data_IF_636554583953
#
_entry.id   IF_636554583953
#
_cell.length_a   1.000
_cell.length_b   1.000
_cell.length_c   1.000
_cell.angle_alpha   90.00
_cell.angle_beta   90.00
_cell.angle_gamma   90.00
#
_symmetry.space_group_name_H-M   'P 1'
#
loop_
_entity.id
_entity.type
_entity.pdbx_description
1 polymer ?
#
# COMPACT_ATOMS: atom_id res chain seq x y z
N UNK A 1 34.05 -15.36 22.52
CA UNK A 1 32.61 -15.07 22.39
C UNK A 1 32.16 -15.00 20.87
N UNK A 2 31.78 -16.09 20.51
CA UNK A 2 31.59 -16.49 18.78
C UNK A 2 30.22 -15.95 18.72
N UNK A 3 30.22 -15.18 17.34
CA UNK A 3 29.05 -14.50 16.91
C UNK A 3 28.11 -15.92 15.88
N UNK A 4 26.66 -15.82 15.92
CA UNK A 4 26.23 -16.81 15.30
C UNK A 4 25.53 -16.58 13.62
N UNK A 5 26.84 -17.31 12.78
CA UNK A 5 26.53 -17.10 11.59
C UNK A 5 25.20 -17.61 11.28
N UNK A 6 24.14 -16.93 10.56
CA UNK A 6 22.91 -17.40 9.61
C UNK A 6 23.49 -18.08 8.28
N UNK A 7 23.24 -19.24 8.07
CA UNK A 7 23.75 -19.53 6.42
C UNK A 7 21.54 -19.65 5.59
N UNK A 8 22.01 -18.85 5.31
CA UNK A 8 21.29 -18.96 3.68
C UNK A 8 21.75 -20.10 2.72
N UNK A 9 21.18 -21.42 2.87
CA UNK A 9 20.94 -22.34 2.06
C UNK A 9 19.86 -22.77 1.24
N UNK A 10 19.56 -22.21 0.27
CA UNK A 10 19.23 -22.22 -1.13
C UNK A 10 18.27 -23.86 -0.85
N UNK A 11 17.16 -23.61 -0.45
CA UNK A 11 16.48 -25.13 -0.72
C UNK A 11 16.05 -24.97 -1.73
N UNK A 12 16.62 -25.97 -2.83
CA UNK A 12 16.25 -25.99 -4.07
C UNK A 12 14.94 -27.63 -4.07
N UNK A 13 13.68 -26.70 -4.22
CA UNK A 13 12.23 -28.03 -4.38
C UNK A 13 12.85 -28.56 -5.14
N UNK A 14 13.58 -29.89 -5.57
CA UNK A 14 12.77 -30.29 -6.59
C UNK A 14 11.88 -30.84 -7.15
N UNK A 15 10.98 -30.53 -7.82
CA UNK A 15 9.43 -30.32 -8.03
C UNK A 15 9.91 -32.08 -9.27
N UNK A 16 9.60 -33.42 -8.47
CA UNK A 16 9.68 -34.63 -9.32
C UNK A 16 9.00 -34.10 -10.62
N UNK A 17 8.91 -34.47 -11.71
CA UNK A 17 7.95 -34.45 -12.97
C UNK A 17 8.41 -36.00 -13.18
N UNK A 18 7.11 -36.50 -12.91
CA UNK A 18 6.72 -38.30 -13.60
C UNK A 18 6.48 -37.92 -14.71
N UNK A 19 7.48 -38.20 -15.75
CA UNK A 19 6.93 -38.21 -17.44
C UNK A 19 6.08 -39.58 -17.31
N UNK A 20 5.08 -39.73 -17.66
CA UNK A 20 4.28 -40.88 -18.40
C UNK A 20 4.45 -40.73 -19.99
N UNK A 21 4.95 -41.66 -20.70
CA UNK A 21 5.35 -41.88 -21.98
C UNK A 21 3.76 -42.51 -21.92
N UNK A 22 3.08 -41.74 -22.81
CA UNK A 22 1.53 -42.88 -23.55
C UNK A 22 1.99 -42.49 -25.10
N UNK A 23 1.83 -43.51 -25.72
CA UNK A 23 1.57 -43.66 -27.17
C UNK A 23 0.59 -43.40 -27.54
N UNK A 24 0.15 -43.01 -29.19
CA UNK A 24 -0.84 -43.09 -29.42
C UNK A 24 -2.18 -42.02 -29.76
N UNK A 25 -1.86 -41.54 -31.54
CA UNK A 25 -3.14 -40.63 -31.48
C UNK A 25 -4.23 -40.34 -31.30
N UNK A 26 -4.52 -39.46 -30.82
CA UNK A 26 -5.97 -38.98 -32.03
C UNK A 26 -5.88 -37.39 -31.29
N UNK A 27 -6.44 -36.78 -32.25
CA UNK A 27 -7.07 -35.54 -32.30
C UNK A 27 -8.36 -35.08 -31.10
N UNK A 28 -8.19 -34.39 -30.19
CA UNK A 28 -9.10 -33.13 -29.66
C UNK A 28 -8.04 -32.34 -28.80
N UNK A 29 -8.40 -31.22 -28.70
CA UNK A 29 -7.68 -30.21 -27.52
C UNK A 29 -8.17 -30.18 -26.42
N UNK A 30 -8.09 -30.82 -25.46
CA UNK A 30 -8.18 -30.40 -24.23
C UNK A 30 -7.86 -29.85 -23.29
N UNK A 31 -8.35 -28.83 -23.52
CA UNK A 31 -8.01 -27.18 -22.10
C UNK A 31 -7.30 -28.49 -20.93
N UNK A 32 -6.00 -28.37 -20.51
CA UNK A 32 -5.22 -28.91 -19.15
C UNK A 32 -6.09 -27.89 -18.27
N UNK A 33 -7.33 -28.41 -17.66
CA UNK A 33 -7.44 -27.35 -16.20
C UNK A 33 -6.74 -28.09 -15.47
N UNK A 34 -5.72 -27.26 -15.17
CA UNK A 34 -4.96 -26.70 -13.81
C UNK A 34 -5.76 -27.05 -12.91
N UNK A 35 -5.52 -28.22 -12.09
CA UNK A 35 -6.14 -28.61 -10.97
C UNK A 35 -5.54 -27.50 -9.69
N UNK A 36 -5.62 -25.88 -9.63
CA UNK A 36 -5.16 -25.37 -8.36
C UNK A 36 -5.41 -26.32 -7.13
N UNK A 37 -4.21 -27.01 -6.86
CA UNK A 37 -4.37 -27.38 -5.20
C UNK A 37 -4.84 -26.62 -4.39
N UNK A 38 -6.02 -27.88 -3.54
CA UNK A 38 -6.69 -26.92 -2.52
C UNK A 38 -5.79 -25.90 -1.69
N UNK A 39 -6.49 -25.02 -1.54
CA UNK A 39 -5.97 -23.38 -0.71
C UNK A 39 -5.18 -23.73 0.53
N UNK A 40 -4.01 -23.83 0.98
CA UNK A 40 -4.12 -24.41 2.37
C UNK A 40 -4.85 -23.78 3.09
N UNK A 41 -5.19 -24.42 4.02
CA UNK A 41 -5.92 -23.71 5.42
C UNK A 41 -5.32 -22.37 5.62
N UNK A 42 -5.51 -21.43 5.77
CA UNK A 42 -5.23 -20.13 6.30
C UNK A 42 -4.83 -20.10 8.06
N UNK A 43 -3.46 -19.82 8.43
CA UNK A 43 -3.68 -19.50 9.86
C UNK A 43 -4.14 -18.52 10.12
N UNK A 44 -5.45 -18.54 10.74
CA UNK A 44 -6.27 -17.26 11.27
C UNK A 44 -5.26 -16.58 12.34
N UNK A 45 -4.59 -16.83 12.99
CA UNK A 45 -3.68 -16.27 14.04
C UNK A 45 -2.50 -15.17 13.40
N UNK A 46 -1.89 -15.56 12.11
CA UNK A 46 -0.96 -15.34 11.77
C UNK A 46 -1.08 -14.91 10.54
N UNK A 47 -1.78 -14.99 9.59
CA UNK A 47 -2.02 -14.46 8.13
C UNK A 47 -3.47 -13.43 8.68
N UNK A 48 -2.97 -12.63 7.19
CA UNK A 48 -4.13 -11.24 6.84
C UNK A 48 -4.96 -11.52 5.86
N UNK A 49 -5.86 -10.82 5.83
CA UNK A 49 -6.57 -10.67 4.47
C UNK A 49 -6.24 -9.22 4.02
N UNK A 50 -5.43 -8.78 3.40
CA UNK A 50 -5.12 -7.56 2.80
C UNK A 50 -6.73 -6.83 2.14
N UNK A 51 -7.00 -5.64 2.20
CA UNK A 51 -8.16 -5.16 1.80
C UNK A 51 -8.00 -4.11 1.20
N UNK A 52 -8.18 -3.46 0.14
CA UNK A 52 -7.34 -2.05 -0.38
C UNK A 52 -9.09 -1.45 -1.61
N UNK A 53 -8.61 -0.31 -1.49
CA UNK A 53 -10.32 0.40 -2.03
C UNK A 53 -9.86 1.08 -3.33
N UNK A 54 -10.27 0.98 -4.37
CA UNK A 54 -10.39 1.48 -5.33
C UNK A 54 -11.72 2.06 -6.22
N UNK A 55 -11.94 3.37 -7.09
CA UNK A 55 -12.82 4.04 -8.09
C UNK A 55 -12.95 3.15 -9.26
N UNK A 56 -14.25 2.90 -10.00
CA UNK A 56 -14.06 1.56 -11.31
C UNK A 56 -12.97 2.95 -12.07
N UNK A 57 -13.72 4.19 -12.34
CA UNK A 57 -12.99 5.49 -13.09
C UNK A 57 -11.54 5.61 -12.92
N UNK A 58 -11.35 5.08 -11.69
CA UNK A 58 -9.75 5.50 -11.30
C UNK A 58 -8.93 5.05 -12.78
N UNK A 59 -8.10 6.24 -13.35
CA UNK A 59 -7.56 5.74 -14.51
C UNK A 59 -6.47 5.14 -14.50
N UNK A 60 -5.93 4.85 -12.74
CA UNK A 60 -4.47 4.04 -12.81
C UNK A 60 -4.77 2.73 -11.97
N UNK A 61 -6.04 2.19 -11.81
CA UNK A 61 -7.00 1.20 -11.10
C UNK A 61 -6.13 -0.10 -11.39
N UNK A 62 -6.00 -0.40 -12.29
CA UNK A 62 -5.76 -1.62 -13.71
C UNK A 62 -3.88 -1.80 -13.12
N UNK A 63 -2.79 -0.90 -13.34
CA UNK A 63 -1.78 -0.97 -13.23
C UNK A 63 -1.63 -0.81 -11.74
N UNK A 64 -1.97 -0.01 -10.73
CA UNK A 64 -1.63 -0.24 -9.30
C UNK A 64 -2.37 -1.50 -8.63
N UNK A 65 -3.42 -1.89 -8.86
CA UNK A 65 -4.07 -2.79 -8.67
C UNK A 65 -3.26 -4.31 -8.87
N UNK A 66 -2.38 -4.52 -9.90
CA UNK A 66 -1.50 -5.21 -10.47
C UNK A 66 -0.42 -5.26 -9.82
N UNK A 67 0.28 -3.52 -10.23
CA UNK A 67 1.27 -3.48 -8.73
C UNK A 67 1.58 -4.34 -7.85
N UNK A 68 0.12 -4.22 -6.59
CA UNK A 68 0.49 -4.27 -5.31
C UNK A 68 0.01 -6.33 -5.60
N UNK A 69 -0.74 -6.79 -6.50
CA UNK A 69 -1.15 -7.91 -6.51
C UNK A 69 0.82 -8.90 -7.07
N UNK A 70 1.52 -8.21 -7.66
CA UNK A 70 2.58 -8.60 -7.65
C UNK A 70 3.71 -8.80 -7.30
N UNK A 71 3.37 -7.90 -5.91
CA UNK A 71 4.56 -7.38 -4.88
C UNK A 71 4.34 -8.51 -3.68
N UNK A 72 2.73 -8.48 -3.80
CA UNK A 72 2.23 -10.15 -3.16
C UNK A 72 2.93 -11.66 -3.26
N UNK A 73 3.30 -11.63 -4.57
CA UNK A 73 3.25 -12.99 -5.21
C UNK A 73 4.90 -13.02 -5.29
N UNK A 74 5.67 -11.80 -5.19
CA UNK A 74 7.40 -11.76 -4.97
C UNK A 74 7.90 -11.91 -3.58
N UNK A 75 6.81 -11.42 -2.89
CA UNK A 75 7.14 -11.52 -1.31
C UNK A 75 6.78 -12.38 -0.59
N UNK A 76 5.80 -13.59 -1.23
CA UNK A 76 5.37 -14.99 -0.95
C UNK A 76 4.22 -14.60 -0.03
N UNK A 77 3.33 -13.43 0.00
CA UNK A 77 2.30 -13.65 0.80
C UNK A 77 1.25 -14.30 1.06
N UNK A 78 0.96 -14.75 2.22
CA UNK A 78 -0.21 -15.55 2.26
C UNK A 78 -1.65 -15.22 2.74
N UNK A 79 -2.42 -15.35 2.18
CA UNK A 79 -3.85 -14.33 2.72
C UNK A 79 -4.27 -14.28 1.35
N UNK A 80 -5.50 -13.57 1.80
CA UNK A 80 -6.20 -12.99 0.20
C UNK A 80 -6.37 -11.65 0.07
N UNK A 81 -6.24 -12.03 -1.19
CA UNK A 81 -6.10 -10.10 -1.17
C UNK A 81 -7.62 -10.06 -1.92
N UNK A 82 -8.22 -8.94 -1.48
CA UNK A 82 -9.71 -8.35 -1.82
C UNK A 82 -9.52 -6.58 -2.44
N UNK A 83 -10.01 -6.77 -3.50
CA UNK A 83 -10.33 -5.22 -4.26
C UNK A 83 -11.43 -4.65 -4.12
N UNK A 84 -11.65 -4.12 -3.13
CA UNK A 84 -13.27 -3.11 -3.04
C UNK A 84 -12.97 -2.22 -4.43
N UNK A 85 -14.13 -2.12 -5.57
CA UNK A 85 -14.48 -1.11 -6.64
C UNK A 85 -15.69 -0.65 -6.41
N UNK A 86 -15.45 0.46 -5.94
CA UNK A 86 -16.87 1.44 -6.50
C UNK A 86 -18.08 1.75 -7.52
N UNK A 87 -18.59 2.13 -7.74
CA UNK A 87 -18.97 2.88 -8.86
C UNK A 87 -19.42 2.06 -10.52
N UNK A 88 -18.94 0.80 -10.15
CA UNK A 88 -19.06 0.25 -11.65
C UNK A 88 -20.47 -0.12 -12.18
N UNK A 89 -20.79 0.57 -13.40
CA UNK A 89 -21.85 -0.14 -14.22
C UNK A 89 -21.65 -1.47 -14.66
N UNK A 90 -22.99 -2.39 -14.77
CA UNK A 90 -22.76 -3.66 -15.28
C UNK A 90 -21.52 -4.17 -16.39
N UNK A 91 -21.42 -3.38 -17.45
CA UNK A 91 -20.59 -3.49 -18.13
C UNK A 91 -18.73 -3.52 -18.28
N UNK A 92 -18.99 -2.63 -16.67
CA UNK A 92 -17.67 -1.69 -16.53
C UNK A 92 -17.24 -3.25 -15.36
N UNK A 93 -18.14 -4.03 -14.54
CA UNK A 93 -18.31 -5.10 -13.69
C UNK A 93 -17.62 -6.27 -14.92
N UNK A 94 -17.98 -6.72 -15.54
CA UNK A 94 -17.81 -7.75 -16.38
C UNK A 94 -16.89 -7.39 -17.08
N UNK A 95 -16.01 -5.91 -17.63
CA UNK A 95 -14.69 -6.35 -18.25
C UNK A 95 -13.80 -6.27 -17.07
N UNK A 96 -13.64 -5.92 -16.02
CA UNK A 96 -13.14 -5.60 -14.79
C UNK A 96 -12.54 -6.90 -14.50
N UNK A 97 -13.80 -8.08 -14.64
CA UNK A 97 -13.72 -9.62 -13.94
C UNK A 97 -12.94 -10.20 -15.06
N UNK A 98 -12.98 -9.45 -16.53
CA UNK A 98 -11.87 -9.98 -17.17
C UNK A 98 -10.44 -9.64 -17.21
N UNK A 99 -9.95 -8.79 -16.17
CA UNK A 99 -8.61 -8.52 -16.36
C UNK A 99 -7.69 -9.74 -15.91
N UNK A 100 -6.58 -10.12 -16.52
CA UNK A 100 -5.84 -10.42 -15.41
C UNK A 100 -5.46 -10.22 -14.15
N UNK A 101 -5.17 -11.71 -13.65
CA UNK A 101 -4.77 -11.32 -11.81
C UNK A 101 -3.54 -12.44 -11.64
N UNK A 102 -2.65 -11.55 -11.15
CA UNK A 102 -1.56 -11.96 -10.94
C UNK A 102 -1.15 -12.34 -9.13
N UNK A 103 -2.02 -12.80 -8.47
CA UNK A 103 -2.06 -13.45 -7.16
C UNK A 103 -3.05 -14.28 -6.84
N UNK A 104 -2.49 -15.26 -6.03
CA UNK A 104 -3.37 -16.71 -5.97
C UNK A 104 -4.76 -16.35 -5.59
N UNK A 105 -5.03 -16.00 -4.65
CA UNK A 105 -6.42 -15.69 -3.66
C UNK A 105 -6.54 -14.12 -3.77
N UNK A 106 -6.90 -13.93 -5.33
CA UNK A 106 -7.05 -12.31 -5.59
C UNK A 106 -8.85 -13.03 -5.64
N UNK A 107 -9.69 -11.62 -5.01
CA UNK A 107 -11.09 -11.13 -4.91
C UNK A 107 -11.32 -10.35 -5.40
N UNK A 108 -12.53 -10.00 -6.16
CA UNK A 108 -13.25 -8.88 -6.33
C UNK A 108 -14.42 -8.38 -5.67
N UNK A 109 -14.67 -7.07 -4.93
CA UNK A 109 -16.03 -7.04 -4.37
C UNK A 109 -16.46 -5.42 -5.11
N UNK A 110 -17.14 -5.74 -5.62
CA UNK A 110 -17.95 -4.41 -6.12
C UNK A 110 -18.95 -3.81 -5.20
N UNK A 111 -19.32 -2.40 -5.07
CA UNK A 111 -19.98 -1.55 -4.15
C UNK A 111 -20.89 -0.44 -5.39
N UNK A 112 -22.00 0.11 -5.23
CA UNK A 112 -22.61 1.24 -5.57
C UNK A 112 -20.96 2.87 -5.20
N UNK A 113 -21.17 3.96 -6.17
CA UNK A 113 -20.56 4.60 -5.71
C UNK A 113 -21.10 5.64 -4.17
N UNK A 114 -19.91 5.65 -3.60
CA UNK A 114 -20.28 6.20 -2.05
C UNK A 114 -19.52 7.85 -2.52
N UNK A 115 -18.58 7.94 -3.10
CA UNK A 115 -18.28 9.39 -3.58
C UNK A 115 -19.60 10.61 -3.31
N UNK A 116 -20.53 10.19 -3.57
CA UNK A 116 -21.34 11.37 -3.73
C UNK A 116 -22.68 11.03 -2.44
N UNK A 117 -22.31 11.65 -1.47
CA UNK A 117 -22.82 11.72 -0.44
C UNK A 117 -24.65 13.02 -0.48
N UNK A 118 -25.61 12.26 0.02
CA UNK A 118 -27.01 13.14 0.44
C UNK A 118 -28.02 12.96 1.39
N UNK A 119 -28.20 14.15 2.09
CA UNK A 119 -29.06 13.78 3.28
C UNK A 119 -29.89 15.29 2.76
N UNK A 120 -31.23 15.29 3.53
CA UNK A 120 -31.31 16.39 3.68
C UNK A 120 -31.23 18.11 3.56
N UNK A 121 -30.10 17.80 4.64
CA UNK A 121 -28.94 19.32 5.08
C UNK A 121 -27.99 19.26 4.74
N UNK A 122 -27.12 18.45 3.75
CA UNK A 122 -26.09 18.24 3.45
C UNK A 122 -25.73 17.26 2.58
N UNK A 123 -24.92 17.95 1.19
CA UNK A 123 -24.60 17.12 -0.14
C UNK A 123 -23.52 17.58 -0.33
N UNK A 124 -22.63 16.50 -0.70
CA UNK A 124 -20.97 16.43 -0.90
C UNK A 124 -20.62 15.09 -1.94
N UNK A 125 -19.63 15.81 -3.01
CA UNK A 125 -18.76 15.04 -3.18
C UNK A 125 -17.29 14.52 -2.95
N UNK A 126 -17.30 13.63 -2.05
CA UNK A 126 -15.36 13.43 -1.73
C UNK A 126 -15.51 12.09 -1.63
N UNK A 127 -14.68 11.85 -2.51
CA UNK A 127 -13.82 10.37 -3.31
C UNK A 127 -13.63 9.74 -2.21
N UNK A 128 -13.13 9.96 -0.83
CA UNK A 128 -12.52 9.15 0.26
C UNK A 128 -13.43 8.65 0.65
N UNK A 129 -15.37 8.94 0.50
CA UNK A 129 -16.30 7.78 1.27
C UNK A 129 -16.05 6.70 0.77
N UNK A 130 -15.46 6.47 -0.46
CA UNK A 130 -15.30 4.84 -0.90
C UNK A 130 -14.72 4.10 -0.02
N UNK A 131 -14.18 4.72 0.51
CA UNK A 131 -13.25 3.89 1.74
C UNK A 131 -13.86 3.54 2.81
N UNK A 132 -14.64 4.04 3.90
CA UNK A 132 -14.90 3.45 4.97
C UNK A 132 -16.16 2.79 4.75
N UNK A 133 -17.11 3.64 3.59
CA UNK A 133 -18.51 2.79 3.10
C UNK A 133 -18.18 1.79 2.52
N UNK A 134 -17.02 1.27 1.43
CA UNK A 134 -16.57 0.44 0.80
C UNK A 134 -16.29 -0.52 1.84
N UNK A 135 -15.56 -0.68 2.63
CA UNK A 135 -15.27 -0.95 3.85
C UNK A 135 -16.40 -1.70 4.32
N UNK A 136 -17.03 -1.21 4.88
CA UNK A 136 -18.58 -1.58 5.50
C UNK A 136 -19.13 -2.54 5.10
N UNK A 137 -19.16 -2.14 3.66
CA UNK A 137 -20.07 -3.35 2.26
C UNK A 137 -19.73 -4.60 2.56
N UNK A 138 -18.11 -4.29 2.32
CA UNK A 138 -17.29 -5.49 2.19
C UNK A 138 -17.18 -6.33 3.43
N UNK A 139 -17.14 -5.80 4.64
CA UNK A 139 -17.33 -6.66 6.14
C UNK A 139 -18.79 -7.52 6.13
N UNK A 140 -19.76 -6.86 5.67
CA UNK A 140 -21.09 -7.63 5.68
C UNK A 140 -20.96 -8.51 4.29
N UNK A 141 -20.81 -8.14 3.14
CA UNK A 141 -21.73 -8.85 2.01
C UNK A 141 -20.60 -9.22 1.28
N UNK A 142 -19.66 -9.94 1.93
CA UNK A 142 -18.67 -10.21 0.54
C UNK A 142 -18.77 -11.54 0.73
N UNK A 143 -18.46 -12.25 -0.39
CA UNK A 143 -18.93 -13.40 -1.35
C UNK A 143 -18.52 -14.66 -0.67
N UNK A 144 -17.25 -14.80 0.05
CA UNK A 144 -16.21 -14.93 0.58
C UNK A 144 -15.68 -14.40 1.81
N UNK A 145 -16.34 -14.89 2.81
CA UNK A 145 -15.69 -14.96 3.98
C UNK A 145 -14.95 -15.83 4.43
N UNK A 146 -14.53 -14.78 5.96
CA UNK A 146 -13.01 -15.79 6.50
C UNK A 146 -12.37 -14.59 8.13
N UNK A 147 -12.26 -15.61 8.60
CA UNK A 147 -11.71 -15.31 10.19
C UNK A 147 -10.94 -14.23 10.08
N UNK A 148 -9.60 -14.03 9.21
CA UNK A 148 -8.66 -13.60 9.40
C UNK A 148 -8.62 -12.16 9.83
N UNK A 149 -7.72 -12.06 10.94
CA UNK A 149 -7.61 -9.92 10.73
C UNK A 149 -7.27 -9.56 9.29
N UNK A 150 -7.81 -8.48 9.08
CA UNK A 150 -8.02 -7.73 8.18
C UNK A 150 -7.08 -6.77 8.17
N UNK A 151 -5.97 -6.41 7.26
CA UNK A 151 -5.50 -4.81 6.97
C UNK A 151 -6.27 -4.57 6.16
N UNK A 152 -6.46 -3.34 5.67
CA UNK A 152 -6.66 -2.74 5.08
C UNK A 152 -5.95 -1.51 4.78
N UNK A 153 -5.29 -1.59 3.19
CA UNK A 153 -4.02 -0.58 2.81
C UNK A 153 -4.23 0.25 1.51
N UNK A 154 -3.98 1.05 0.91
CA UNK A 154 -3.83 1.67 -0.12
C UNK A 154 -3.08 1.04 -1.40
N UNK A 155 -3.65 1.24 -2.43
CA UNK A 155 -3.49 0.11 -3.90
C UNK A 155 -2.10 0.97 -4.41
N UNK A 156 -1.70 1.89 -3.96
CA UNK A 156 -0.22 2.44 -3.69
C UNK A 156 1.15 1.66 -2.91
N UNK A 157 0.83 0.59 -2.84
CA UNK A 157 1.76 0.44 -2.02
C UNK A 157 2.90 -1.40 -3.03
N UNK A 158 3.73 -0.72 -2.62
CA UNK A 158 5.31 -1.75 -2.84
C UNK A 158 5.72 -2.74 -2.09
N UNK A 159 5.26 -4.07 -1.79
CA UNK A 159 5.80 -4.83 -0.26
C UNK A 159 7.27 -5.59 -0.94
N UNK A 160 7.44 -5.52 0.11
CA UNK A 160 9.02 -6.45 0.00
C UNK A 160 9.04 -7.43 1.68
N UNK A 161 8.01 -7.40 2.15
CA UNK A 161 7.95 -8.66 2.89
C UNK A 161 6.87 -9.10 2.94
N UNK A 162 5.91 -10.20 3.46
CA UNK A 162 4.66 -10.70 3.51
C UNK A 162 3.93 -9.77 4.96
N UNK A 163 2.83 -9.73 5.23
CA UNK A 163 2.17 -8.69 6.49
C UNK A 163 1.60 -10.38 7.24
N UNK A 164 2.51 -10.05 8.29
CA UNK A 164 2.42 -11.34 9.21
C UNK A 164 1.89 -10.62 10.19
N UNK A 165 1.21 -11.32 11.65
CA UNK A 165 0.94 -10.84 12.57
C UNK A 165 1.19 -11.94 14.23
N UNK A 166 0.98 -11.83 15.24
CA UNK A 166 0.86 -12.63 16.10
C UNK A 166 2.20 -13.63 16.19
N UNK A 167 3.90 -13.10 15.40
CA UNK A 167 4.54 -14.28 15.27
C UNK A 167 5.68 -13.72 16.53
N UNK A 168 5.20 -12.78 17.39
CA UNK A 168 5.89 -12.90 18.85
C UNK A 168 6.71 -12.22 18.18
N UNK A 169 7.17 -11.29 17.30
CA UNK A 169 7.96 -10.63 16.92
C UNK A 169 8.49 -9.31 18.04
N UNK A 170 9.53 -8.97 18.36
CA UNK A 170 9.66 -7.95 19.19
C UNK A 170 9.96 -6.14 17.65
N UNK A 171 9.18 -5.80 18.36
CA UNK A 171 9.21 -4.21 16.83
C UNK A 171 10.11 -3.12 17.99
N UNK A 172 10.43 -3.23 18.91
CA UNK A 172 11.04 -1.75 19.65
C UNK A 172 11.93 -1.04 18.65
N UNK A 173 12.41 -1.17 18.06
CA UNK A 173 13.37 -0.72 16.97
C UNK A 173 12.53 0.25 15.71
N UNK A 174 11.39 -0.41 15.58
CA UNK A 174 10.73 -0.02 14.42
C UNK A 174 9.17 1.21 15.00
N UNK A 175 9.69 1.45 16.47
CA UNK A 175 8.74 2.15 17.48
C UNK A 175 9.19 3.62 17.91
N UNK A 176 8.62 4.46 17.47
CA UNK A 176 9.01 6.09 17.93
C UNK A 176 8.64 6.25 19.73
N UNK A 177 10.07 5.71 20.39
CA UNK A 177 9.89 6.12 22.02
C UNK A 177 9.16 7.41 22.06
N UNK A 178 7.47 6.92 22.99
CA UNK A 178 6.89 8.15 23.64
C UNK A 178 7.16 7.85 25.12
N UNK A 179 6.47 8.81 26.06
CA UNK A 179 6.45 8.91 27.04
C UNK A 179 5.41 7.48 27.94
N UNK A 180 4.37 6.87 27.55
CA UNK A 180 3.48 6.07 27.17
C UNK A 180 3.90 4.74 27.32
N UNK A 181 4.72 4.23 25.88
CA UNK A 181 4.87 2.90 26.21
C UNK A 181 6.21 2.81 25.71
N UNK A 182 7.04 1.69 26.42
CA UNK A 182 8.80 1.30 26.33
C UNK A 182 8.69 0.78 24.91
N UNK A 183 9.72 0.59 24.31
CA UNK A 183 9.98 -0.29 22.96
C UNK A 183 10.44 -1.30 23.24
N UNK A 184 10.83 -2.35 24.36
CA UNK A 184 10.29 -3.56 24.79
C UNK A 184 9.07 -4.15 25.09
N UNK A 185 8.21 -2.87 25.12
CA UNK A 185 6.99 -3.57 25.06
C UNK A 185 6.22 -4.00 23.77
N UNK A 186 6.78 -3.37 22.60
CA UNK A 186 6.32 -2.84 21.40
C UNK A 186 6.57 -4.95 20.64
N UNK A 187 5.25 -5.21 19.98
CA UNK A 187 5.50 -6.51 19.42
C UNK A 187 4.38 -6.37 18.34
N UNK A 188 4.17 -7.46 17.79
CA UNK A 188 3.21 -7.72 16.26
C UNK A 188 2.33 -8.46 16.77
N UNK A 189 1.38 -7.91 18.37
CA UNK A 189 0.18 -8.77 18.86
C UNK A 189 -0.95 -7.57 17.99
N UNK A 190 -1.94 -8.72 17.21
CA UNK A 190 -3.47 -8.18 16.71
C UNK A 190 -4.17 -9.23 17.67
N UNK A 191 -5.47 -8.49 18.42
CA UNK A 191 -6.54 -9.35 18.86
C UNK A 191 -7.40 -8.45 19.04
N UNK A 192 -8.99 -8.36 19.35
CA UNK A 192 -9.71 -7.57 19.69
C UNK A 192 -8.84 -6.54 20.84
N UNK A 193 -9.38 -5.33 20.83
CA UNK A 193 -9.06 -4.32 21.40
C UNK A 193 -7.74 -4.11 21.10
N UNK A 194 -6.80 -4.62 19.92
CA UNK A 194 -5.27 -4.20 19.82
C UNK A 194 -5.35 -4.47 18.42
N UNK A 195 -4.07 -3.24 17.82
CA UNK A 195 -4.37 -3.18 16.07
C UNK A 195 -2.74 -3.08 15.81
N UNK A 196 -2.57 -3.08 14.77
CA UNK A 196 -1.08 -2.49 14.10
C UNK A 196 -1.20 -1.40 13.27
N UNK A 197 -0.57 -0.26 13.46
CA UNK A 197 -0.76 0.50 11.48
C UNK A 197 0.33 1.46 11.70
N UNK A 198 0.68 1.89 10.37
CA UNK A 198 1.98 2.53 10.26
C UNK A 198 2.01 3.84 11.13
N UNK A 199 2.89 4.39 11.40
CA UNK A 199 3.05 5.89 12.38
C UNK A 199 2.73 6.67 11.23
N UNK A 200 1.96 7.51 11.27
CA UNK A 200 1.66 8.65 10.20
C UNK A 200 1.79 10.00 11.27
N UNK A 201 2.49 10.25 11.99
CA UNK A 201 2.50 11.43 12.76
C UNK A 201 2.67 12.64 12.36
N UNK A 202 3.82 12.32 11.21
CA UNK A 202 4.03 13.64 10.44
C UNK A 202 2.97 14.08 9.91
N UNK A 203 1.94 13.76 9.28
CA UNK A 203 1.40 13.88 8.53
C UNK A 203 -0.69 14.25 9.60
N UNK A 204 -0.84 13.35 9.98
CA UNK A 204 -1.94 13.36 10.68
C UNK A 204 -1.93 13.61 12.31
N UNK A 205 -0.47 13.76 13.41
CA UNK A 205 -0.51 14.50 14.51
C UNK A 205 -1.45 15.60 14.83
N UNK A 206 -2.09 15.81 15.81
CA UNK A 206 -2.69 17.14 16.68
C UNK A 206 -3.69 17.49 15.39
N UNK A 207 -4.56 16.92 15.13
CA UNK A 207 -5.57 17.80 13.91
C UNK A 207 -6.48 17.69 14.43
N UNK A 208 -7.50 16.52 15.27
CA UNK A 208 -8.42 16.32 15.68
C UNK A 208 -8.29 16.48 17.20
N UNK A 209 -7.42 15.66 17.81
CA UNK A 209 -6.89 15.22 19.38
C UNK A 209 -5.78 16.29 19.62
N UNK A 210 -5.81 17.45 20.00
CA UNK A 210 -4.53 18.14 20.11
C UNK A 210 -5.65 19.02 21.53
N UNK A 211 -4.75 19.98 22.21
CA UNK A 211 -5.29 20.43 23.48
C UNK A 211 -5.46 22.01 22.93
N UNK A 212 -5.67 22.75 21.92
CA UNK A 212 -5.74 23.50 21.51
C UNK A 212 -6.84 24.32 20.91
N UNK A 213 -7.56 22.97 19.99
CA UNK A 213 -8.59 23.24 19.42
C UNK A 213 -9.81 22.05 19.18
N UNK A 214 -9.96 21.28 20.79
CA UNK A 214 -11.06 20.21 20.17
C UNK A 214 -12.43 20.27 19.99
N UNK A 215 -12.49 21.42 18.57
CA UNK A 215 -14.24 22.01 18.21
C UNK A 215 -14.76 20.77 17.31
N UNK A 216 -13.70 20.11 16.28
CA UNK A 216 -14.37 19.20 15.37
C UNK A 216 -14.70 17.99 16.26
N UNK A 217 -13.30 17.52 17.01
CA UNK A 217 -13.33 16.17 17.99
C UNK A 217 -14.87 16.14 19.03
N UNK A 218 -14.65 17.28 19.47
CA UNK A 218 -16.41 17.62 20.40
C UNK A 218 -17.20 17.33 19.78
N UNK A 219 -17.30 18.04 18.31
CA UNK A 219 -18.70 17.86 17.78
C UNK A 219 -18.95 16.29 16.77
N UNK A 220 -17.84 15.74 16.41
CA UNK A 220 -17.67 14.44 15.84
C UNK A 220 -17.83 13.33 16.96
N UNK A 221 -17.50 13.62 18.04
CA UNK A 221 -17.23 12.73 19.13
C UNK A 221 -18.76 12.88 20.56
N UNK A 222 -19.72 13.88 19.86
CA UNK A 222 -20.38 14.49 21.06
C UNK A 222 -21.17 13.33 21.47
N UNK A 223 -21.15 13.35 22.80
CA UNK A 223 -21.66 11.95 23.96
C UNK A 223 -21.05 10.59 23.87
N UNK A 224 -19.77 10.57 22.82
CA UNK A 224 -19.25 9.04 22.74
C UNK A 224 -17.91 9.32 23.50
N UNK A 225 -17.77 8.05 23.77
CA UNK A 225 -16.49 7.59 24.29
C UNK A 225 -14.84 8.69 23.44
N UNK A 226 -15.07 8.61 22.92
CA UNK A 226 -14.16 9.43 21.97
C UNK A 226 -13.45 10.84 22.67
N UNK A 227 -14.45 11.78 22.82
CA UNK A 227 -14.40 13.14 23.30
C UNK A 227 -13.45 12.58 24.39
N UNK A 228 -13.30 12.16 25.67
CA UNK A 228 -12.64 11.66 26.63
C UNK A 228 -11.27 11.12 27.01
N UNK A 229 -10.85 10.85 25.63
CA UNK A 229 -9.27 10.36 25.44
C UNK A 229 -8.31 11.76 25.52
N UNK A 230 -7.26 11.61 25.68
CA UNK A 230 -6.25 12.64 26.23
C UNK A 230 -5.51 12.76 24.71
N UNK A 231 -4.91 13.79 24.71
CA UNK A 231 -3.81 14.02 23.55
C UNK A 231 -2.04 12.89 23.64
N UNK A 232 -2.10 12.75 24.77
CA UNK A 232 -1.03 11.76 25.05
C UNK A 232 -1.43 10.46 24.57
N UNK A 233 -2.68 10.13 25.12
CA UNK A 233 -3.04 8.65 24.43
C UNK A 233 -3.43 8.25 22.92
N UNK A 234 -4.40 9.74 22.43
CA UNK A 234 -4.50 9.41 21.03
C UNK A 234 -3.47 9.86 20.18
N UNK A 235 -2.14 10.62 20.69
CA UNK A 235 -0.88 10.42 20.07
C UNK A 235 -0.20 9.27 20.09
N UNK A 236 -0.43 8.31 20.70
CA UNK A 236 0.15 6.81 20.86
C UNK A 236 -0.70 5.82 20.21
N UNK A 237 -1.76 5.91 20.40
CA UNK A 237 -2.65 4.86 19.84
C UNK A 237 -3.97 4.90 18.70
N UNK A 238 -4.11 6.42 18.50
CA UNK A 238 -5.45 6.15 17.56
C UNK A 238 -5.67 7.50 16.50
N UNK A 239 -5.03 8.83 16.30
CA UNK A 239 -4.81 9.54 15.86
C UNK A 239 -3.49 9.80 15.05
N UNK A 240 -2.37 9.07 14.77
CA UNK A 240 -1.59 9.31 13.60
C UNK A 240 -1.32 7.92 13.11
N UNK A 241 -2.38 6.83 13.05
CA UNK A 241 -2.54 5.68 12.87
C UNK A 241 -2.77 6.17 11.09
N UNK A 242 -1.63 5.35 9.87
CA UNK A 242 -1.85 5.17 8.57
C UNK A 242 -2.24 3.75 8.66
N UNK A 243 -2.21 4.01 7.11
CA UNK A 243 -2.60 2.40 6.04
C UNK A 243 -1.25 1.70 6.59
N UNK A 244 -0.90 0.62 6.52
CA UNK A 244 -1.99 -0.68 6.47
C UNK A 244 -2.89 -0.40 7.76
N UNK A 245 -4.17 -0.58 8.38
CA UNK A 245 -4.60 -0.46 9.36
C UNK A 245 -5.54 -1.99 9.53
N UNK A 246 -4.29 -2.60 10.73
CA UNK A 246 -4.30 -4.23 10.45
C UNK A 246 -5.32 -4.27 12.31
N UNK A 247 -6.61 -5.31 12.02
CA UNK A 247 -7.46 -5.05 13.24
C UNK A 247 -7.95 -6.78 12.77
N UNK A 248 -8.42 -7.06 13.78
CA UNK A 248 -9.26 -8.09 13.55
C UNK A 248 -10.89 -7.97 13.49
N UNK A 249 -11.33 -8.37 12.46
CA UNK A 249 -12.46 -8.62 11.35
C UNK A 249 -13.68 -8.19 12.73
N UNK A 250 -13.71 -8.77 13.83
CA UNK A 250 -14.65 -8.01 15.05
C UNK A 250 -14.48 -6.88 14.98
N UNK A 251 -13.19 -6.22 15.47
CA UNK A 251 -13.14 -4.80 15.92
C UNK A 251 -13.56 -4.24 14.53
N UNK A 252 -13.05 -4.76 13.09
CA UNK A 252 -14.03 -3.66 12.31
C UNK A 252 -15.32 -3.66 11.89
N UNK A 253 -15.72 -4.53 12.40
CA UNK A 253 -17.10 -4.83 12.53
C UNK A 253 -17.62 -3.33 14.04
N UNK A 254 -17.16 -3.57 14.75
CA UNK A 254 -17.39 -2.66 15.78
C UNK A 254 -17.26 -1.54 15.19
N UNK A 255 -16.28 -0.72 15.16
CA UNK A 255 -16.21 0.45 14.28
C UNK A 255 -16.47 1.34 13.05
N UNK A 256 -16.53 0.55 12.34
CA UNK A 256 -16.82 0.79 10.62
C UNK A 256 -18.32 1.36 10.69
N UNK A 257 -19.39 1.81 11.31
CA UNK A 257 -20.31 2.62 11.39
C UNK A 257 -19.98 4.41 11.64
N UNK A 258 -19.44 4.11 12.64
CA UNK A 258 -18.83 5.31 13.61
C UNK A 258 -17.49 5.15 12.42
N UNK A 259 -16.67 5.01 11.94
CA UNK A 259 -15.98 5.33 10.72
C UNK A 259 -16.53 6.09 9.33
N UNK A 260 -17.88 5.45 8.88
CA UNK A 260 -18.62 6.17 8.41
C UNK A 260 -19.34 7.60 8.82
N UNK A 261 -19.68 7.42 10.00
CA UNK A 261 -20.65 8.27 10.32
C UNK A 261 -19.66 10.12 10.81
N UNK A 262 -18.41 9.42 11.29
CA UNK A 262 -17.56 10.31 11.65
C UNK A 262 -16.79 11.01 10.57
N UNK A 263 -16.17 10.71 9.56
CA UNK A 263 -15.78 11.08 7.71
C UNK A 263 -16.99 12.16 7.68
N UNK A 264 -18.31 11.68 7.31
CA UNK A 264 -19.16 12.56 7.23
C UNK A 264 -19.31 14.07 7.84
N UNK A 265 -19.49 13.59 9.38
CA UNK A 265 -19.82 14.67 10.44
C UNK A 265 -18.32 15.31 9.79
N UNK A 266 -17.30 15.01 10.07
CA UNK A 266 -15.97 15.99 9.72
C UNK A 266 -16.45 16.62 8.59
N UNK A 267 -16.67 15.73 7.53
CA UNK A 267 -16.83 16.66 6.23
C UNK A 267 -18.02 17.58 5.97
N UNK A 268 -18.80 17.96 7.24
CA UNK A 268 -19.63 18.69 7.38
C UNK A 268 -19.18 20.05 8.16
N UNK A 269 -18.00 19.81 8.69
CA UNK A 269 -17.28 20.96 9.81
C UNK A 269 -16.30 21.67 9.08
N UNK A 270 -15.33 20.43 8.12
CA UNK A 270 -14.57 21.14 7.18
C UNK A 270 -14.02 20.46 5.65
N UNK A 271 -13.34 20.63 5.46
CA UNK A 271 -13.44 20.63 3.90
C UNK A 271 -11.63 19.73 3.38
N UNK A 272 -10.82 19.84 3.95
CA UNK A 272 -9.98 19.01 4.56
C UNK A 272 -10.02 17.86 3.54
N UNK A 273 -8.46 17.13 2.72
CA UNK A 273 -8.87 16.05 1.92
C UNK A 273 -8.79 14.72 2.93
N UNK A 274 -7.97 14.92 3.77
CA UNK A 274 -7.74 14.07 4.51
C UNK A 274 -9.12 13.05 6.15
N UNK A 275 -9.75 14.09 6.06
CA UNK A 275 -10.68 13.99 6.93
C UNK A 275 -11.21 12.53 7.32
N UNK A 276 -11.43 11.85 6.25
CA UNK A 276 -11.77 10.43 6.32
C UNK A 276 -10.56 9.79 7.16
N UNK A 277 -9.18 9.86 7.10
CA UNK A 277 -7.65 9.64 7.93
C UNK A 277 -8.70 9.60 9.58
N UNK A 278 -9.02 11.02 9.72
CA UNK A 278 -8.84 11.59 11.23
C UNK A 278 -10.22 10.95 11.54
N UNK A 279 -11.01 10.83 11.06
CA UNK A 279 -12.44 9.95 11.18
C UNK A 279 -12.00 8.53 11.52
N UNK A 280 -11.44 7.90 11.27
CA UNK A 280 -10.89 6.79 11.53
C UNK A 280 -10.49 6.71 12.94
N UNK A 281 -9.13 7.60 12.79
CA UNK A 281 -8.61 7.55 14.28
C UNK A 281 -9.44 7.78 15.26
N UNK A 282 -10.82 8.44 15.30
CA UNK A 282 -11.70 8.80 16.04
C UNK A 282 -12.49 7.74 16.39
N UNK A 283 -12.62 7.32 15.09
CA UNK A 283 -13.73 5.76 15.35
C UNK A 283 -13.43 4.58 16.52
N UNK A 284 -11.73 4.52 15.96
CA UNK A 284 -10.96 3.58 16.87
C UNK A 284 -10.89 3.66 18.21
N UNK A 285 -10.67 4.72 18.42
CA UNK A 285 -10.93 5.73 19.88
C UNK A 285 -12.10 5.23 19.99
N UNK A 286 -13.05 5.32 19.79
CA UNK A 286 -14.47 5.26 20.08
C UNK A 286 -14.81 3.87 20.50
N UNK A 287 -14.07 3.32 20.15
CA UNK A 287 -14.17 1.72 20.39
C UNK A 287 -12.98 1.26 21.35
N UNK A 288 -11.96 2.61 21.64
CA UNK A 288 -10.82 1.56 22.74
C UNK A 288 -10.15 0.75 21.83
N UNK A 289 -9.56 0.69 20.56
CA UNK A 289 -9.14 -0.25 19.56
C UNK A 289 -7.48 0.22 19.65
N UNK A 290 -7.03 0.19 20.46
CA UNK A 290 -5.55 0.98 20.49
C UNK A 290 -4.47 0.22 19.71
N UNK A 291 -4.04 1.56 18.96
CA UNK A 291 -2.66 0.74 17.84
C UNK A 291 -1.50 0.62 18.25
N UNK A 292 -0.60 -0.32 18.35
CA UNK A 292 0.68 -0.10 18.04
C UNK A 292 1.05 0.45 16.79
N UNK A 293 1.65 2.10 16.81
CA UNK A 293 1.99 1.93 15.91
C UNK A 293 3.48 2.42 15.60
N UNK A 294 3.47 1.97 14.41
CA UNK A 294 5.08 1.43 14.32
C UNK A 294 5.35 2.00 12.59
N UNK A 295 6.61 2.00 12.42
CA UNK A 295 7.33 3.12 11.78
C UNK A 295 7.64 2.09 10.14
N UNK A 296 8.02 0.74 10.10
CA UNK A 296 7.89 -0.40 9.07
C UNK A 296 6.87 -0.74 8.34
N UNK A 297 5.91 0.09 8.31
CA UNK A 297 4.76 -1.09 7.41
C UNK A 297 4.26 -0.66 6.28
N UNK A 298 4.15 0.73 5.95
CA UNK A 298 4.09 1.74 4.79
C UNK A 298 5.04 2.75 4.99
N UNK A 299 6.32 3.38 5.10
CA UNK A 299 6.93 4.32 5.40
C UNK A 299 6.92 4.98 3.76
N UNK A 300 6.55 6.67 3.53
CA UNK A 300 6.20 7.19 2.66
C UNK A 300 7.26 8.19 2.45
N UNK A 301 7.92 9.00 3.46
CA UNK A 301 8.45 10.07 3.02
C UNK A 301 9.45 9.50 3.84
N UNK A 302 10.91 9.92 2.94
CA UNK A 302 12.07 9.92 3.56
C UNK A 302 12.77 10.93 4.62
N UNK A 303 11.93 12.10 4.19
CA UNK A 303 12.45 13.18 5.52
C UNK A 303 12.33 12.47 6.59
N UNK A 304 11.38 12.12 6.57
CA UNK A 304 10.44 11.69 8.30
C UNK A 304 10.82 10.67 9.26
N UNK A 305 12.12 10.48 9.22
CA UNK A 305 12.91 9.71 9.65
C UNK A 305 12.82 9.19 11.20
N UNK A 306 12.46 10.18 11.76
CA UNK A 306 11.68 9.84 13.38
C UNK A 306 10.30 9.47 13.65
N UNK A 307 9.48 9.43 12.25
CA UNK A 307 8.08 8.48 12.29
C UNK A 307 7.64 7.42 11.32
N UNK A 308 9.14 7.33 10.27
CA UNK A 308 9.05 6.18 9.52
C UNK A 308 10.41 5.38 9.60
N UNK A 309 10.22 4.31 9.36
CA UNK A 309 11.92 3.85 8.88
C UNK A 309 12.52 3.52 7.78
N UNK A 310 13.47 4.59 7.85
CA UNK A 310 14.45 4.38 6.57
C UNK A 310 15.40 4.39 6.82
N UNK A 311 16.02 3.77 8.11
CA UNK A 311 17.35 3.07 8.65
C UNK A 311 17.21 1.86 7.70
N UNK A 312 16.99 1.30 6.52
CA UNK A 312 17.60 0.01 6.04
C UNK A 312 18.61 0.35 4.93
N UNK A 313 18.80 1.58 4.10
CA UNK A 313 19.97 1.77 3.26
C UNK A 313 21.28 2.31 4.16
N UNK A 314 22.08 1.25 3.51
CA UNK A 314 23.75 1.40 3.90
C UNK A 314 24.23 2.52 2.80
N UNK A 315 25.62 2.65 3.45
CA UNK A 315 26.23 3.67 2.60
C UNK A 315 27.12 3.11 1.52
N UNK A 316 27.37 1.54 1.61
CA UNK A 316 27.42 0.89 0.57
C UNK A 316 27.56 0.32 -0.46
N UNK A 317 25.84 0.71 -0.22
CA UNK A 317 24.84 0.21 -1.65
C UNK A 317 25.06 0.49 -2.82
N UNK A 318 25.00 -0.20 -4.17
CA UNK A 318 25.01 -0.25 -4.84
C UNK A 318 24.18 1.11 -5.77
N UNK A 319 24.40 1.80 -6.86
CA UNK A 319 23.66 2.65 -7.70
C UNK A 319 22.30 2.04 -7.70
N UNK A 320 21.04 2.61 -7.18
CA UNK A 320 20.14 1.82 -7.63
C UNK A 320 19.66 2.22 -9.21
N UNK A 321 20.32 2.91 -10.08
CA UNK A 321 19.94 3.58 -11.04
C UNK A 321 21.05 2.79 -12.28
N UNK A 322 21.82 2.20 -11.61
CA UNK A 322 22.73 1.68 -12.96
C UNK A 322 22.31 0.36 -13.74
N UNK A 323 22.06 -0.77 -12.81
CA UNK A 323 21.10 -1.66 -13.48
C UNK A 323 19.93 -1.28 -14.42
N UNK A 324 19.65 -1.76 -15.06
CA UNK A 324 18.42 -1.39 -16.31
C UNK A 324 17.32 -1.63 -15.73
N UNK A 325 17.18 -3.37 -15.14
CA UNK A 325 16.17 -4.23 -15.11
C UNK A 325 15.71 -4.41 -13.68
N UNK A 326 16.92 -4.84 -12.82
CA UNK A 326 17.10 -5.33 -11.20
C UNK A 326 16.69 -4.05 -10.31
N UNK A 327 15.36 -4.07 -9.41
CA UNK A 327 15.58 -3.25 -8.26
C UNK A 327 16.64 -3.71 -7.34
N UNK A 328 17.46 -3.14 -6.99
CA UNK A 328 18.72 -3.24 -5.60
C UNK A 328 17.57 -3.24 -4.50
N UNK A 329 17.39 -3.99 -3.58
CA UNK A 329 16.92 -4.31 -1.98
C UNK A 329 17.84 -4.27 -1.23
N UNK A 330 17.44 -3.12 -0.34
CA UNK A 330 18.41 -3.56 1.10
C UNK A 330 18.20 -4.88 1.56
N UNK A 331 18.99 -5.29 2.63
CA UNK A 331 18.71 -6.54 3.64
C UNK A 331 17.79 -6.55 4.51
N UNK A 332 17.27 -5.59 5.48
CA UNK A 332 16.25 -5.13 5.57
C UNK A 332 15.08 -4.23 5.77
N UNK A 333 14.79 -4.19 4.08
CA UNK A 333 13.90 -3.41 3.89
C UNK A 333 11.99 -3.11 5.00
N UNK A 334 11.49 -1.94 4.75
CA UNK A 334 10.11 -2.42 5.73
C UNK A 334 9.06 -3.04 5.20
N UNK A 335 8.20 -3.23 5.45
CA UNK A 335 7.71 -4.34 4.77
C UNK A 335 6.95 -3.83 3.30
N UNK A 336 6.37 -2.78 3.23
CA UNK A 336 5.93 -2.47 2.31
C UNK A 336 6.51 -0.17 1.92
N UNK A 337 6.26 -0.19 0.97
CA UNK A 337 6.27 1.37 0.74
C UNK A 337 5.13 1.90 0.24
N UNK A 338 4.70 2.88 1.08
CA UNK A 338 3.18 3.80 0.36
C UNK A 338 3.99 4.60 -0.61
N UNK A 339 3.64 4.62 -1.62
CA UNK A 339 4.68 5.56 -2.28
C UNK A 339 3.65 6.82 -3.15
N UNK A 340 3.12 7.59 -2.25
CA UNK A 340 2.30 8.26 -2.33
C UNK A 340 2.90 9.85 -2.70
N UNK A 341 4.17 9.74 -2.67
CA UNK A 341 4.83 11.07 -2.38
C UNK A 341 5.84 11.38 -3.69
N UNK A 342 6.61 12.64 -3.59
CA UNK A 342 7.03 12.37 -4.97
C UNK A 342 8.59 12.02 -4.59
N UNK A 343 9.25 11.29 -5.57
CA UNK A 343 10.90 10.73 -5.41
C UNK A 343 11.30 10.84 -5.97
N UNK A 344 12.60 11.75 -5.56
CA UNK A 344 13.79 12.08 -7.38
C UNK A 344 14.66 12.90 -6.32
N UNK A 345 15.76 13.21 -7.18
CA UNK A 345 17.30 14.20 -6.72
C UNK A 345 16.61 15.65 -6.55
N UNK A 346 16.03 16.72 -7.06
CA UNK A 346 15.58 17.51 -7.45
C UNK A 346 14.84 17.98 -5.20
N UNK A 347 14.99 19.02 -4.90
CA UNK A 347 14.63 19.31 -3.88
C UNK A 347 12.97 20.20 -4.07
N UNK A 348 12.91 20.78 -5.76
CA UNK A 348 11.49 21.59 -6.37
C UNK A 348 10.76 19.96 -7.14
N UNK A 349 9.55 20.03 -6.25
CA UNK A 349 8.93 18.94 -6.77
C UNK A 349 8.52 19.30 -8.37
N UNK A 350 8.86 20.65 -8.83
CA UNK A 350 8.47 20.61 -10.39
C UNK A 350 10.09 20.48 -11.38
N UNK A 351 11.00 20.10 -10.75
CA UNK A 351 12.47 19.95 -11.61
C UNK A 351 12.51 18.29 -11.39
N UNK A 352 13.54 18.20 -12.58
CA UNK A 352 14.23 16.86 -12.67
C UNK A 352 13.73 15.82 -12.90
N UNK A 353 14.08 14.67 -12.29
CA UNK A 353 13.35 13.24 -12.88
C UNK A 353 12.45 12.97 -11.42
N UNK A 354 11.62 12.77 -11.09
CA UNK A 354 10.60 12.12 -10.33
C UNK A 354 10.10 11.28 -10.50
N UNK A 355 9.77 10.10 -9.46
CA UNK A 355 9.04 9.21 -9.62
C UNK A 355 7.40 9.74 -8.61
N UNK A 356 5.91 9.66 -9.22
CA UNK A 356 5.15 10.37 -8.71
C UNK A 356 3.58 9.52 -9.41
N UNK A 357 2.95 8.94 -8.46
CA UNK A 357 1.91 8.04 -8.85
C UNK A 357 0.98 8.54 -9.93
N UNK A 358 0.74 9.91 -9.64
CA UNK A 358 0.07 10.93 -10.46
C UNK A 358 0.37 11.31 -12.16
N UNK A 359 1.52 11.03 -12.07
CA UNK A 359 2.71 11.55 -13.50
C UNK A 359 2.03 10.24 -14.56
N UNK A 360 2.05 9.25 -13.85
CA UNK A 360 1.83 7.97 -14.94
C UNK A 360 0.89 8.35 -16.14
N UNK A 361 1.50 8.26 -16.92
CA UNK A 361 0.33 8.73 -18.24
C UNK A 361 -0.96 7.45 -18.44
N UNK A 362 -1.95 7.79 -18.63
CA UNK A 362 -3.41 7.22 -17.91
C UNK A 362 -3.68 5.94 -19.22
N UNK A 363 -2.43 6.14 -20.11
CA UNK A 363 -2.58 5.33 -21.74
C UNK A 363 -1.54 4.52 -20.95
N UNK A 364 -1.13 4.02 -20.64
CA UNK A 364 -0.18 3.29 -20.27
C UNK A 364 0.17 1.87 -20.62
N UNK A 365 -1.25 1.47 -20.41
CA UNK A 365 -1.70 -0.26 -20.37
C UNK A 365 -1.81 -0.48 -21.82
N UNK A 366 -1.69 0.38 -22.56
CA UNK A 366 -2.11 0.10 -24.21
C UNK A 366 -0.77 -0.50 -24.90
N UNK A 367 -1.28 -1.32 -25.76
CA UNK A 367 -0.13 -2.26 -26.64
C UNK A 367 1.22 -1.81 -27.23
N UNK A 368 0.73 -0.34 -27.78
CA UNK A 368 1.79 0.72 -28.10
C UNK A 368 2.83 1.44 -27.57
N UNK A 369 1.92 1.52 -26.34
CA UNK A 369 2.51 2.39 -24.99
C UNK A 369 4.21 1.98 -24.79
N UNK A 370 4.99 3.02 -24.65
CA UNK A 370 6.27 3.07 -24.18
C UNK A 370 6.20 2.43 -22.60
N UNK A 371 7.34 2.26 -22.30
CA UNK A 371 7.92 1.59 -20.54
C UNK A 371 8.88 3.16 -20.33
N UNK A 372 8.61 3.36 -18.89
CA UNK A 372 9.24 4.23 -18.23
C UNK A 372 10.84 4.02 -18.12
N UNK A 373 11.62 5.62 -18.59
CA UNK A 373 13.12 5.53 -18.97
C UNK A 373 13.28 5.44 -17.42
N UNK A 374 14.20 5.01 -16.94
CA UNK A 374 15.10 5.43 -15.55
C UNK A 374 15.75 6.62 -16.07
N UNK A 375 16.07 7.40 -14.58
CA UNK A 375 16.90 8.54 -14.50
C UNK A 375 18.42 7.96 -14.93
N UNK A 376 18.95 8.91 -15.10
CA UNK A 376 20.23 9.06 -15.24
C UNK A 376 21.14 8.29 -13.84
N UNK A 377 22.62 7.24 -13.95
CA UNK A 377 23.15 7.40 -12.67
C UNK A 377 23.42 8.44 -12.18
N UNK A 378 23.80 9.24 -12.43
CA UNK A 378 24.29 10.44 -12.12
C UNK A 378 23.31 11.00 -11.01
N UNK A 379 21.98 11.06 -11.41
CA UNK A 379 21.21 11.31 -10.03
C UNK A 379 21.51 10.49 -8.65
N UNK A 380 22.31 9.24 -8.49
CA UNK A 380 22.56 9.10 -7.05
C UNK A 380 24.20 9.78 -7.23
N UNK A 381 25.19 9.24 -7.61
CA UNK A 381 26.21 9.97 -7.67
C UNK A 381 26.67 11.17 -7.21
N UNK A 382 25.65 12.27 -7.65
CA UNK A 382 25.50 13.68 -7.47
C UNK A 382 25.06 13.90 -6.02
N UNK A 383 24.38 13.33 -5.57
CA UNK A 383 23.78 13.42 -4.10
C UNK A 383 25.07 14.01 -2.95
N UNK A 384 25.95 13.78 -2.94
CA UNK A 384 27.03 14.04 -2.18
C UNK A 384 27.14 15.21 -2.53
N UNK A 385 27.44 15.83 -3.50
CA UNK A 385 28.03 17.16 -4.21
C UNK A 385 27.16 18.45 -4.17
N UNK A 386 26.33 17.61 -4.66
CA UNK A 386 24.98 18.85 -4.72
C UNK A 386 24.07 19.50 -3.67
N UNK A 387 24.06 18.29 -2.61
CA UNK A 387 23.96 18.53 -1.24
C UNK A 387 25.26 18.49 -0.10
N UNK A 388 26.81 18.80 -0.37
CA UNK A 388 27.64 19.31 0.29
C UNK A 388 27.52 19.94 1.71
N UNK A 389 27.65 19.28 2.58
CA UNK A 389 27.18 19.81 3.92
C UNK A 389 25.88 20.04 4.25
N UNK A 390 25.18 19.04 4.41
CA UNK A 390 24.00 18.86 4.71
C UNK A 390 23.17 17.05 4.68
N UNK A 391 24.35 16.64 5.89
CA UNK A 391 24.37 15.72 5.51
C UNK A 391 22.50 14.05 5.94
N UNK A 392 21.82 15.50 6.47
CA UNK A 392 20.17 15.43 6.64
C UNK A 392 19.36 15.06 5.31
N UNK A 393 20.23 16.11 4.26
CA UNK A 393 19.75 15.97 3.02
C UNK A 393 20.39 14.78 2.45
N UNK A 394 21.49 14.57 2.54
CA UNK A 394 22.20 13.38 1.47
C UNK A 394 21.78 12.55 2.03
N UNK A 395 21.63 12.25 3.38
CA UNK A 395 20.84 10.93 3.88
C UNK A 395 19.34 11.10 3.01
N UNK A 396 18.46 11.66 2.73
CA UNK A 396 17.21 11.71 2.24
C UNK A 396 16.80 11.43 1.46
N UNK A 397 17.86 12.36 0.46
CA UNK A 397 18.25 12.18 -1.05
C UNK A 397 18.54 10.57 -1.35
N UNK A 398 19.24 10.19 -0.84
CA UNK A 398 19.63 8.55 -1.50
C UNK A 398 18.75 7.95 -1.33
N UNK A 399 17.53 8.10 -0.33
CA UNK A 399 16.26 6.79 -0.03
C UNK A 399 15.35 7.58 -1.44
N UNK A 400 15.21 9.10 -1.23
CA UNK A 400 14.23 9.46 -2.52
C UNK A 400 14.79 8.47 -3.82
N UNK A 401 16.20 9.08 -4.35
CA UNK A 401 17.24 8.13 -5.78
C UNK A 401 16.83 6.76 -5.27
N UNK A 402 16.63 5.95 -4.48
CA UNK A 402 16.70 4.66 -4.45
C UNK A 402 15.48 4.37 -4.63
N UNK A 403 14.09 5.07 -4.08
CA UNK A 403 13.17 4.80 -4.50
C UNK A 403 12.42 5.34 -6.05
N UNK A 404 12.92 5.97 -6.70
CA UNK A 404 12.91 6.55 -7.84
C UNK A 404 12.85 5.38 -8.71
N UNK A 405 14.04 4.94 -8.76
CA UNK A 405 14.80 3.72 -10.10
C UNK A 405 13.89 2.56 -9.49
N UNK A 406 13.90 2.80 -8.02
CA UNK A 406 13.08 1.20 -7.53
C UNK A 406 12.18 0.68 -8.25
N UNK A 407 11.05 2.00 -7.77
CA UNK A 407 9.55 1.92 -8.73
C UNK A 407 9.53 1.92 -9.53
N UNK A 408 10.55 2.66 -10.52
CA UNK A 408 10.19 2.73 -12.08
C UNK A 408 10.47 1.33 -12.67
N UNK A 409 11.61 0.43 -12.38
CA UNK A 409 12.48 -0.39 -12.47
C UNK A 409 10.88 -1.46 -12.20
N UNK A 410 10.45 -1.65 -11.28
CA UNK A 410 9.24 -2.17 -10.68
C UNK A 410 8.27 -2.16 -11.63
N UNK A 411 7.46 -1.21 -11.89
CA UNK A 411 6.57 -0.43 -12.65
C UNK A 411 6.85 -0.87 -14.34
N UNK A 412 7.69 -1.06 -14.94
CA UNK A 412 8.57 -1.74 -16.20
C UNK A 412 7.97 -3.23 -15.66
N UNK A 413 8.61 -4.07 -15.05
CA UNK A 413 8.41 -5.43 -14.41
C UNK A 413 6.79 -5.52 -14.04
N UNK A 414 5.94 -4.76 -13.68
CA UNK A 414 4.68 -4.60 -13.82
C UNK A 414 4.07 -4.69 -15.21
N UNK A 415 4.35 -3.64 -15.78
CA UNK A 415 4.02 -3.22 -17.37
C UNK A 415 4.34 -4.55 -18.19
N UNK A 416 5.56 -5.16 -18.64
CA UNK A 416 5.97 -6.14 -19.03
C UNK A 416 4.52 -7.42 -18.21
N UNK A 417 4.66 -7.97 -17.24
CA UNK A 417 3.95 -8.70 -16.43
C UNK A 417 2.15 -8.22 -17.07
N UNK A 418 1.62 -6.98 -17.28
CA UNK A 418 0.12 -6.58 -17.73
C UNK A 418 0.07 -6.77 -19.53
N UNK A 419 1.09 -6.04 -19.90
CA UNK A 419 1.29 -6.24 -21.25
C UNK A 419 1.17 -7.68 -22.27
N UNK A 420 2.17 -8.07 -21.57
CA UNK A 420 2.51 -9.58 -21.83
C UNK A 420 0.85 -10.41 -21.83
N UNK A 421 0.08 -10.08 -20.94
CA UNK A 421 -1.63 -10.59 -20.88
C UNK A 421 -2.81 -9.78 -21.75
N UNK A 422 -2.06 -8.63 -21.66
CA UNK A 422 -3.52 -7.88 -22.79
C UNK A 422 -3.36 -7.74 -24.50
N UNK A 423 -1.92 -7.82 -24.79
CA UNK A 423 -1.33 -7.76 -26.21
C UNK A 423 -1.02 -8.88 -26.57
N UNK A 424 -2.01 -9.77 -27.11
CA UNK A 424 -1.76 -10.81 -28.12
C UNK A 424 -0.84 -10.97 -29.61
N UNK A 425 -0.84 -9.38 -29.54
CA UNK A 425 0.45 -9.66 -31.07
C UNK A 425 1.48 -8.87 -30.61
N UNK A 426 2.00 -8.84 -29.37
CA UNK A 426 2.68 -8.16 -28.77
C UNK A 426 2.48 -6.69 -28.32
N UNK A 427 4.02 -6.26 -28.32
CA UNK A 427 3.40 -4.96 -27.22
C UNK A 427 4.69 -4.12 -27.43
N UNK A 428 4.85 -3.01 -26.88
CA UNK A 428 6.14 -1.99 -26.98
C UNK A 428 6.73 -2.02 -25.31
N UNK A 429 8.06 -2.59 -25.60
CA UNK A 429 8.46 -2.17 -24.43
C UNK A 429 9.92 -1.24 -24.52
N UNK A 430 9.97 -0.34 -25.57
CA UNK A 430 11.12 0.05 -25.34
C UNK A 430 10.98 1.30 -24.22
N UNK A 431 12.22 1.73 -23.61
CA UNK A 431 11.85 2.39 -22.56
C UNK A 431 12.39 4.00 -22.38
N UNK A 432 11.38 4.57 -22.75
CA UNK A 432 11.42 5.88 -23.22
C UNK A 432 10.71 7.03 -22.89
N UNK A 433 9.57 6.73 -21.72
CA UNK A 433 8.92 7.93 -20.86
C UNK A 433 9.91 8.41 -19.36
N UNK A 434 10.14 9.26 -20.13
CA UNK A 434 10.95 10.10 -19.07
C UNK A 434 9.49 10.85 -18.01
N UNK A 435 9.68 10.07 -16.62
CA UNK A 435 9.00 10.85 -14.87
C UNK A 435 9.51 11.86 -15.15
N UNK A 436 9.41 13.38 -15.73
CA UNK A 436 9.79 14.26 -15.46
C UNK A 436 9.01 15.40 -14.68
N UNK A 437 9.38 16.26 -13.54
CA UNK A 437 8.79 16.69 -12.84
C UNK A 437 7.57 17.53 -13.76
N UNK A 438 7.83 18.84 -14.35
CA UNK A 438 7.27 19.41 -14.70
C UNK A 438 6.44 18.84 -16.22
N UNK A 439 7.57 18.06 -17.06
CA UNK A 439 7.02 17.90 -18.23
C UNK A 439 7.05 16.11 -18.49
N UNK A 440 6.47 15.40 -17.87
CA UNK A 440 6.45 13.84 -17.94
C UNK A 440 4.65 14.12 -18.89
N UNK A 441 5.18 13.23 -20.38
CA UNK A 441 4.36 13.14 -21.22
C UNK A 441 3.17 12.64 -20.93
N UNK A 442 1.73 13.57 -21.02
CA UNK A 442 0.42 12.97 -21.22
C UNK A 442 0.09 11.41 -21.60
N UNK A 443 0.92 11.28 -22.52
CA UNK A 443 0.71 10.02 -23.40
C UNK A 443 1.88 9.18 -23.69
N UNK A 444 1.73 7.67 -22.99
CA UNK A 444 2.89 6.89 -23.25
C UNK A 444 3.11 6.52 -24.77
N UNK A 445 2.77 7.08 -25.86
CA UNK A 445 2.76 6.25 -27.06
C UNK A 445 4.21 6.98 -27.91
N UNK A 446 4.46 6.63 -28.11
CA UNK A 446 6.11 6.85 -29.35
C UNK A 446 5.60 8.70 -30.01
N UNK A 447 6.61 9.09 -29.39
CA UNK A 447 6.30 10.99 -30.63
C UNK A 447 7.11 10.39 -31.43
N UNK A 448 6.80 11.15 -32.88
CA UNK A 448 7.71 11.35 -33.81
C UNK A 448 8.68 11.96 -33.52
#
# INVERSE_FOLDING_TARGET
MSTPQWPWRAALVLAAVAVVLVNGDNSTSDLAVTIQPPLPGYDEKTHVHLVFSTGCDQKLRQFLSSSLQLSLTRVSHVGPLTQIISGCGEQQRAAVEQEPTFYSDFRLHFTKDYAQYTSPNFSEHYTAYNKPFGMRDFLHNAAKKDNLAVAFIDVDYMLFKPVLINQGLQWGKYYQNTTVRRAEDINDTVKDGIALAQNMKAFLGGRWFNDVNRTILNSVCDGLPCKNVSSPDAFEYFEPAGTPYILTRNDWLRMIDNYCDFTVRGRQLQKDWMVEMYAYGAAVANHNIRHTLVKHLGPATPEFQNTEYWQFLDDSMENPCEDLYEPILPADPPVGIHYAMYYGLPGDINQGYMYYKYRIPSDILQCDSLFFKLPPATEWTSITKDFAGDDKKIYWKRHAVWLECTLIKYGNQVLHALKSKLCPRGYNAHQEIVLHAYDTPRTAFPRP
#
